data_IF_040471974040
#
_entry.id   IF_040471974040
#
_cell.length_a   1.000
_cell.length_b   1.000
_cell.length_c   1.000
_cell.angle_alpha   90.00
_cell.angle_beta   90.00
_cell.angle_gamma   90.00
#
_symmetry.space_group_name_H-M   'P 1'
#
loop_
_entity.id
_entity.type
_entity.pdbx_description
1 polymer ?
#
# COMPACT_ATOMS: atom_id res chain seq x y z
N UNK A 1 -9.32 -0.25 10.90
CA UNK A 1 -8.09 1.26 11.08
C UNK A 1 -7.18 0.59 12.29
N UNK A 2 -7.56 0.15 13.40
CA UNK A 2 -6.83 -0.42 13.83
C UNK A 2 -4.99 -1.15 13.51
N UNK A 3 -5.02 -1.52 12.48
CA UNK A 3 -4.02 -2.00 11.47
C UNK A 3 -3.64 -0.61 11.24
N UNK A 4 -3.99 0.54 10.55
CA UNK A 4 -3.30 1.53 10.21
C UNK A 4 -2.72 2.28 11.44
N UNK A 5 -3.02 2.54 12.31
CA UNK A 5 -2.31 2.70 13.92
C UNK A 5 -1.53 2.05 14.45
N UNK A 6 -1.44 0.56 14.24
CA UNK A 6 -0.48 -0.30 14.84
C UNK A 6 0.65 -0.22 13.91
N UNK A 7 0.52 0.06 12.52
CA UNK A 7 1.68 0.11 12.03
C UNK A 7 2.31 2.26 11.02
N UNK A 8 1.53 2.86 11.52
CA UNK A 8 1.99 4.00 11.14
C UNK A 8 1.49 5.37 12.53
N UNK A 9 1.18 4.54 13.71
CA UNK A 9 1.05 5.77 15.22
C UNK A 9 0.04 6.54 14.38
N UNK A 10 -0.24 7.45 15.67
CA UNK A 10 -1.02 8.14 15.50
C UNK A 10 -1.10 9.78 14.96
N UNK A 11 0.41 9.60 14.17
CA UNK A 11 0.59 11.03 13.18
C UNK A 11 -0.30 10.07 11.47
N UNK A 12 -1.42 10.16 11.64
CA UNK A 12 -1.74 9.96 10.43
C UNK A 12 -3.07 10.28 9.97
N UNK A 13 -2.92 11.30 8.75
CA UNK A 13 -3.94 12.08 8.43
C UNK A 13 -5.04 11.37 7.52
N UNK A 14 -6.09 11.27 7.92
CA UNK A 14 -7.32 10.48 7.51
C UNK A 14 -8.65 10.99 7.37
N UNK A 15 -9.06 11.27 5.72
CA UNK A 15 -10.15 11.95 5.33
C UNK A 15 -10.87 10.70 5.02
N UNK A 16 -12.68 10.66 5.05
CA UNK A 16 -13.26 10.10 4.84
C UNK A 16 -13.64 10.27 3.35
N UNK A 17 -14.07 9.38 2.03
CA UNK A 17 -14.33 9.98 1.13
C UNK A 17 -15.44 9.65 0.88
N UNK A 18 -16.22 8.36 1.25
CA UNK A 18 -17.88 7.65 1.04
C UNK A 18 -17.50 6.94 2.57
N UNK A 19 -19.09 5.98 2.44
CA UNK A 19 -19.20 5.20 4.04
C UNK A 19 -18.28 4.16 4.27
N UNK A 20 -17.63 4.19 3.04
CA UNK A 20 -16.83 2.44 3.03
C UNK A 20 -15.40 2.65 2.50
N UNK A 21 -14.69 3.99 2.35
CA UNK A 21 -13.75 4.01 1.64
C UNK A 21 -13.30 5.93 2.58
N UNK A 22 -11.97 5.19 2.68
CA UNK A 22 -11.18 6.39 3.40
C UNK A 22 -9.77 6.91 2.73
N UNK A 23 -9.27 7.97 2.86
CA UNK A 23 -8.08 8.54 2.34
C UNK A 23 -7.09 8.29 3.55
N UNK A 24 -6.22 7.86 3.34
CA UNK A 24 -4.71 8.61 4.26
C UNK A 24 -3.60 8.49 3.93
N UNK A 25 -3.38 9.38 4.43
CA UNK A 25 -2.04 9.85 4.35
C UNK A 25 -0.66 9.56 5.64
N UNK A 26 0.30 9.21 5.45
CA UNK A 26 1.24 8.97 6.06
C UNK A 26 3.00 9.21 5.70
N UNK A 27 3.56 9.69 6.54
CA UNK A 27 4.96 10.19 6.40
C UNK A 27 5.86 8.69 7.11
N UNK A 28 5.98 7.65 5.79
CA UNK A 28 6.52 6.56 6.33
C UNK A 28 8.34 6.38 5.11
N UNK A 29 9.07 5.62 5.35
CA UNK A 29 10.02 5.07 4.40
C UNK A 29 9.63 4.42 3.43
N UNK A 30 9.44 4.93 2.14
CA UNK A 30 9.22 3.97 1.08
C UNK A 30 9.15 2.71 0.63
N UNK A 31 10.53 2.52 1.14
CA UNK A 31 10.43 1.19 1.02
C UNK A 31 9.65 -0.02 2.11
N UNK A 32 9.38 0.27 3.47
CA UNK A 32 8.69 -0.14 4.14
C UNK A 32 7.16 -0.20 3.67
N UNK A 33 6.59 1.18 2.90
CA UNK A 33 5.49 1.36 2.24
C UNK A 33 5.18 -0.03 1.33
N UNK A 34 5.97 -0.42 0.39
CA UNK A 34 6.26 -0.70 -0.43
C UNK A 34 5.75 -2.41 -0.39
N UNK A 35 6.56 -2.80 0.79
CA UNK A 35 5.89 -3.77 1.64
C UNK A 35 4.73 -3.81 2.20
N UNK A 36 4.50 -3.19 2.83
CA UNK A 36 2.90 -2.80 3.80
C UNK A 36 1.74 -2.94 2.14
N UNK A 37 2.00 -1.97 1.60
CA UNK A 37 1.32 -2.28 0.31
C UNK A 37 0.92 -3.53 -0.39
N UNK A 38 2.11 -4.35 -0.76
CA UNK A 38 2.13 -5.76 -1.08
C UNK A 38 0.87 -6.71 0.10
N UNK A 39 1.08 -6.46 1.09
CA UNK A 39 0.78 -7.26 2.33
C UNK A 39 -1.26 -6.72 2.31
N UNK A 40 -1.48 -5.50 1.77
CA UNK A 40 -2.41 -5.15 1.81
C UNK A 40 -3.10 -4.39 1.24
N UNK A 41 -2.37 -4.95 -0.08
CA UNK A 41 -2.79 -4.63 -1.78
C UNK A 41 -4.23 -4.53 -2.49
N UNK A 42 -4.97 -5.72 -1.91
CA UNK A 42 -6.53 -6.71 -2.52
C UNK A 42 -7.39 -5.50 -1.68
N UNK A 43 -6.70 -4.65 -0.84
CA UNK A 43 -8.10 -3.79 -0.03
C UNK A 43 -7.55 -2.80 -0.09
N UNK A 44 -6.37 -2.13 -0.72
CA UNK A 44 -5.98 -0.82 -0.43
C UNK A 44 -5.20 -0.40 -2.02
N UNK A 45 -5.06 0.82 -2.31
CA UNK A 45 -4.31 1.57 -3.13
C UNK A 45 -3.33 2.37 -3.44
N UNK A 46 -1.87 2.32 -3.44
CA UNK A 46 -1.14 3.97 -3.48
C UNK A 46 -1.58 4.78 -4.64
N UNK A 47 -2.29 6.56 -3.59
CA UNK A 47 -2.39 7.47 -4.28
C UNK A 47 -1.64 7.86 -5.22
N UNK A 48 -0.59 8.24 -3.96
CA UNK A 48 0.89 8.72 -4.46
C UNK A 48 1.43 8.77 -3.38
N UNK A 49 3.21 9.02 -3.76
CA UNK A 49 3.72 9.65 -4.79
C UNK A 49 3.94 8.64 -5.76
N UNK A 50 3.79 8.53 -6.86
CA UNK A 50 3.57 8.38 -7.91
C UNK A 50 4.80 7.33 -8.05
N UNK A 51 5.96 7.83 -7.58
CA UNK A 51 6.88 6.71 -7.49
C UNK A 51 6.84 5.53 -6.70
N UNK A 52 6.36 5.55 -5.94
CA UNK A 52 5.91 4.88 -5.00
C UNK A 52 4.82 3.68 -5.66
N UNK A 53 3.73 4.17 -6.55
CA UNK A 53 2.66 3.46 -6.97
C UNK A 53 3.64 2.65 -8.07
N UNK A 54 4.18 3.06 -8.46
CA UNK A 54 5.10 2.59 -9.89
C UNK A 54 6.07 1.17 -9.32
N UNK A 55 6.59 1.44 -8.08
CA UNK A 55 7.50 0.78 -7.67
C UNK A 55 6.68 -0.48 -6.86
N UNK A 56 5.25 -0.32 -6.10
CA UNK A 56 4.57 -1.66 -5.75
C UNK A 56 4.24 -2.61 -7.46
N UNK A 57 3.48 -1.22 -8.15
CA UNK A 57 3.05 -2.53 -10.35
C UNK A 57 4.51 -2.97 -9.89
N UNK A 58 5.36 -2.67 -10.13
CA UNK A 58 6.47 -3.45 -10.60
C UNK A 58 6.85 -4.16 -10.08
N UNK A 59 6.90 -4.74 -8.98
CA UNK A 59 7.31 -5.51 -7.60
C UNK A 59 5.60 -6.86 -7.72
N UNK A 60 5.01 -6.77 -7.91
CA UNK A 60 3.69 -7.43 -7.98
C UNK A 60 3.80 -8.25 -9.52
N UNK A 61 3.99 -7.09 -10.85
CA UNK A 61 3.94 -7.67 -11.62
C UNK A 61 5.65 -8.89 -11.92
N UNK A 62 6.81 -8.42 -11.10
CA UNK A 62 7.56 -9.53 -10.87
C UNK A 62 7.46 -10.37 -10.29
N UNK A 63 6.62 -10.89 -9.19
CA UNK A 63 6.22 -12.13 -8.35
C UNK A 63 4.84 -12.23 -9.11
N UNK A 64 4.25 -11.77 -10.13
CA UNK A 64 3.45 -12.55 -10.82
C UNK A 64 3.78 -13.72 -11.75
N UNK A 65 5.09 -13.07 -12.75
CA UNK A 65 5.53 -13.86 -13.45
C UNK A 65 6.03 -15.09 -13.05
N UNK A 66 6.82 -14.61 -11.48
CA UNK A 66 7.72 -15.92 -10.93
C UNK A 66 6.77 -17.36 -10.90
N UNK A 67 4.81 -17.00 -10.30
CA UNK A 67 4.44 -17.89 -10.50
C UNK A 67 3.76 -18.05 -11.65
N UNK A 68 3.97 -18.09 -12.70
CA UNK A 68 3.63 -18.03 -14.13
C UNK A 68 4.68 -19.48 -15.00
N UNK A 69 6.17 -19.76 -14.26
CA UNK A 69 6.84 -20.33 -14.42
C UNK A 69 6.89 -21.56 -13.69
N UNK A 70 6.15 -22.77 -14.60
CA UNK A 70 5.88 -23.94 -13.96
C UNK A 70 7.22 -24.52 -13.38
N UNK A 71 7.55 -25.06 -12.58
CA UNK A 71 8.79 -25.84 -12.16
C UNK A 71 8.59 -27.05 -12.18
#
# INVERSE_FOLDING_TARGET
MGDIIDWFGCDVNIQPIDDNTIRVSVVVNEQAMVYWALQYGMHMEVKSPQSLREKVQKVVEEMAEKYKEVF
#
